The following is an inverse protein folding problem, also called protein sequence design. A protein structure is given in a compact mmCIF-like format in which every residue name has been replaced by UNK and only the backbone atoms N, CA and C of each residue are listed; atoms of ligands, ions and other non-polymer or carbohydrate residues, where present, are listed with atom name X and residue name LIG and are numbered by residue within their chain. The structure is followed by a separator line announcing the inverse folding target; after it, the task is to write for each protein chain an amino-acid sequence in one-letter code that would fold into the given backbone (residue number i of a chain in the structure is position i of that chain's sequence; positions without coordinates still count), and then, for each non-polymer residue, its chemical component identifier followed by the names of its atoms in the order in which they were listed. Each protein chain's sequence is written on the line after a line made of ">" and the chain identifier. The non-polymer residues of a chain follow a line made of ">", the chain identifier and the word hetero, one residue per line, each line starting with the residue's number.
data_IF_111424154213
#
_entry.id   IF_111424154213
#
_cell.length_a   1.000
_cell.length_b   1.000
_cell.length_c   1.000
_cell.angle_alpha   90.00
_cell.angle_beta   90.00
_cell.angle_gamma   90.00
#
_symmetry.space_group_name_H-M   'P 1'
#
loop_
_entity.id
_entity.type
_entity.pdbx_description
1 polymer ?
#
# COMPACT_ATOMS: atom_id res chain seq x y z
N UNK A 1 -20.20 -19.25 21.00
CA UNK A 1 -20.69 -18.35 20.08
C UNK A 1 -20.24 -17.07 20.86
N UNK A 2 -19.11 -16.55 20.56
CA UNK A 2 -18.56 -15.29 19.73
C UNK A 2 -17.47 -15.46 18.92
N UNK A 3 -17.26 -14.74 17.73
CA UNK A 3 -16.29 -14.71 17.10
C UNK A 3 -15.58 -13.29 17.42
N UNK A 4 -14.85 -12.94 18.37
CA UNK A 4 -14.10 -11.89 18.36
C UNK A 4 -13.72 -11.66 17.55
N UNK A 5 -14.48 -10.32 16.87
CA UNK A 5 -13.86 -9.47 15.31
C UNK A 5 -12.48 -9.41 15.29
N UNK A 6 -11.64 -10.59 14.44
CA UNK A 6 -10.51 -10.25 14.24
C UNK A 6 -10.07 -8.85 13.44
N UNK A 7 -10.10 -7.69 14.36
CA UNK A 7 -9.67 -6.59 13.44
C UNK A 7 -8.51 -7.01 12.86
N UNK A 8 -8.72 -7.58 11.47
CA UNK A 8 -7.66 -7.66 10.65
C UNK A 8 -6.62 -6.30 10.47
N UNK A 9 -5.64 -5.84 11.27
CA UNK A 9 -5.25 -4.53 11.82
C UNK A 9 -4.60 -4.26 10.63
N UNK A 10 -4.74 -3.46 9.62
CA UNK A 10 -4.34 -3.15 8.34
C UNK A 10 -3.07 -3.55 8.28
N UNK A 11 -2.39 -4.60 7.81
CA UNK A 11 -1.25 -4.95 7.43
C UNK A 11 -0.73 -4.13 6.34
N UNK A 12 -0.17 -2.82 6.92
CA UNK A 12 1.19 -2.42 6.33
C UNK A 12 2.62 -3.11 6.08
N UNK A 13 2.42 -4.46 5.51
CA UNK A 13 3.46 -5.30 5.91
C UNK A 13 3.67 -5.90 4.57
N UNK A 14 5.15 -5.99 3.65
CA UNK A 14 5.08 -6.36 2.55
C UNK A 14 4.63 -7.71 1.87
N UNK A 15 4.30 -7.99 1.03
CA UNK A 15 3.53 -9.68 0.71
C UNK A 15 4.81 -10.37 0.37
N UNK A 16 6.17 -9.32 -0.19
CA UNK A 16 7.30 -9.81 -0.76
C UNK A 16 8.50 -10.19 0.31
N UNK A 17 8.51 -9.06 1.33
CA UNK A 17 9.39 -9.47 2.30
C UNK A 17 9.16 -9.31 3.81
N UNK A 18 8.10 -8.96 4.08
CA UNK A 18 7.21 -9.08 5.33
C UNK A 18 8.20 -7.63 6.10
N UNK A 19 8.63 -6.65 5.14
CA UNK A 19 8.50 -5.30 5.79
C UNK A 19 7.41 -4.35 5.95
N UNK A 20 7.92 -3.32 6.54
CA UNK A 20 6.63 -2.14 7.01
C UNK A 20 6.63 -1.50 4.76
N UNK A 21 5.40 -1.16 4.64
CA UNK A 21 4.61 -0.41 3.95
C UNK A 21 4.37 0.80 4.43
N UNK A 22 5.11 2.43 3.62
CA UNK A 22 4.63 3.52 3.89
C UNK A 22 3.85 3.68 2.81
N UNK A 23 2.87 4.77 3.05
CA UNK A 23 2.27 5.33 2.21
C UNK A 23 3.21 6.40 1.84
N UNK A 24 3.01 6.86 0.40
CA UNK A 24 3.62 7.80 -0.92
C UNK A 24 2.54 8.36 -1.85
N UNK A 25 3.37 9.44 -2.41
CA UNK A 25 2.18 10.03 -3.66
C UNK A 25 2.73 9.94 -4.79
N UNK A 26 2.67 8.89 -5.83
CA UNK A 26 3.25 8.75 -7.08
C UNK A 26 2.57 9.93 -8.48
N UNK A 27 2.88 10.63 -9.04
CA UNK A 27 2.78 10.88 -10.20
C UNK A 27 2.65 9.83 -11.40
N UNK A 28 1.26 9.40 -11.72
CA UNK A 28 0.84 8.60 -12.77
C UNK A 28 0.40 9.68 -13.95
N UNK A 29 1.54 9.49 -15.13
CA UNK A 29 0.99 10.40 -16.36
C UNK A 29 -0.12 8.87 -17.33
N UNK A 30 -1.21 9.57 -17.99
CA UNK A 30 -1.79 9.21 -17.76
C UNK A 30 -2.61 9.64 -19.59
N UNK A 31 -2.66 9.78 -20.32
CA UNK A 31 -3.00 10.25 -21.81
C UNK A 31 -2.83 11.66 -21.58
N UNK A 32 -1.31 12.14 -21.18
CA UNK A 32 -1.18 13.22 -21.28
C UNK A 32 -1.34 14.43 -19.98
N UNK A 33 -1.83 13.61 -18.73
CA UNK A 33 -2.78 14.46 -17.80
C UNK A 33 -1.83 14.02 -16.82
N UNK A 34 -1.11 14.48 -15.61
CA UNK A 34 -0.88 14.18 -14.40
C UNK A 34 -1.38 13.78 -13.59
N UNK A 35 -1.95 12.83 -12.40
CA UNK A 35 -2.70 12.28 -11.77
C UNK A 35 -1.48 12.30 -10.42
N UNK A 36 -2.06 12.64 -9.54
CA UNK A 36 -1.27 11.93 -7.96
C UNK A 36 -2.22 10.60 -7.93
N UNK A 37 -1.42 9.46 -7.59
CA UNK A 37 -2.36 8.82 -6.70
C UNK A 37 -1.61 8.38 -5.65
N UNK A 38 -2.27 7.79 -4.65
CA UNK A 38 -1.65 7.25 -3.25
C UNK A 38 -1.19 5.57 -3.88
N UNK A 39 0.14 5.28 -2.98
CA UNK A 39 0.72 4.47 -3.29
C UNK A 39 0.72 3.90 -2.08
N UNK A 40 1.04 2.31 -1.69
CA UNK A 40 1.63 1.89 -0.04
C UNK A 40 2.75 1.42 -0.94
N UNK A 41 4.30 1.40 -0.19
CA UNK A 41 5.75 1.02 -0.71
C UNK A 41 6.60 0.75 0.32
N UNK A 42 7.04 -0.47 0.09
CA UNK A 42 7.74 -0.86 0.56
C UNK A 42 9.25 -0.50 0.93
N UNK A 43 9.71 0.04 2.29
CA UNK A 43 11.02 0.79 2.68
C UNK A 43 12.01 -0.31 2.64
N UNK A 44 11.91 -1.75 2.26
CA UNK A 44 13.26 -2.46 2.09
C UNK A 44 13.05 -2.47 0.54
N UNK A 45 12.11 -3.71 0.11
CA UNK A 45 12.19 -4.29 -1.62
C UNK A 45 11.85 -3.52 -2.33
N UNK A 46 11.11 -2.17 -1.84
CA UNK A 46 10.72 -0.68 -2.80
C UNK A 46 9.10 -1.15 -3.60
N UNK A 47 8.79 -2.56 -3.62
CA UNK A 47 7.57 -3.38 -4.28
C UNK A 47 6.37 -2.20 -3.31
N UNK A 48 5.55 -1.78 -4.04
CA UNK A 48 4.48 -1.01 -4.04
C UNK A 48 3.20 -1.63 -4.69
N UNK A 49 1.89 -1.22 -3.94
CA UNK A 49 0.61 -1.45 -4.33
C UNK A 49 -0.37 -0.09 -4.57
N UNK A 50 -1.25 0.13 -5.48
CA UNK A 50 -2.10 0.89 -5.46
C UNK A 50 -2.79 1.13 -4.06
N UNK A 51 -3.35 2.31 -3.67
CA UNK A 51 -4.22 2.65 -2.83
C UNK A 51 -5.70 2.81 -3.09
N UNK A 52 -6.24 1.97 -3.33
CA UNK A 52 -7.99 2.26 -3.73
C UNK A 52 -8.90 2.82 -3.03
#
# INVERSE_FOLDING_TARGET
>A
MTAQDIKIQDQDTCEKCASKMIERKMSIRDNGTVHWKKIKQCVACRHWRPID
#
